data_IF_513012191033
#
_entry.id   IF_513012191033
#
_cell.length_a   1.000
_cell.length_b   1.000
_cell.length_c   1.000
_cell.angle_alpha   90.00
_cell.angle_beta   90.00
_cell.angle_gamma   90.00
#
_symmetry.space_group_name_H-M   'P 1'
#
loop_
_entity.id
_entity.type
_entity.pdbx_description
1 polymer ?
#
# COMPACT_ATOMS: atom_id res chain seq x y z
N UNK A 1 10.55 -8.83 -14.52
CA UNK A 1 9.58 -8.30 -15.18
C UNK A 1 7.81 -8.85 -15.19
N UNK A 2 8.27 -9.84 -14.28
CA UNK A 2 6.59 -10.72 -14.14
C UNK A 2 5.36 -10.31 -13.63
N UNK A 3 6.07 -9.21 -12.03
CA UNK A 3 5.30 -9.14 -10.93
C UNK A 3 4.46 -7.63 -11.62
N UNK A 4 4.71 -6.74 -12.30
CA UNK A 4 4.18 -5.59 -12.54
C UNK A 4 3.03 -6.10 -13.20
N UNK A 5 2.61 -7.11 -14.49
CA UNK A 5 1.98 -7.25 -15.27
C UNK A 5 0.28 -8.05 -14.55
N UNK A 6 0.69 -8.27 -13.25
CA UNK A 6 0.09 -9.07 -12.14
C UNK A 6 -1.04 -8.25 -11.52
N UNK A 7 -0.33 -6.58 -10.97
CA UNK A 7 -0.27 -5.66 -10.44
C UNK A 7 -1.62 -4.85 -11.05
N UNK A 8 -1.29 -4.68 -12.63
CA UNK A 8 -2.18 -4.15 -13.31
C UNK A 8 -3.34 -4.83 -13.47
N UNK A 9 -3.33 -6.00 -13.42
CA UNK A 9 -4.31 -6.41 -13.42
C UNK A 9 -5.36 -7.07 -12.64
N UNK A 10 -4.98 -6.56 -11.39
CA UNK A 10 -5.79 -7.11 -9.64
C UNK A 10 -6.13 -5.29 -9.78
N UNK A 11 -5.87 -4.12 -10.14
CA UNK A 11 -6.29 -3.11 -10.43
C UNK A 11 -7.86 -3.01 -11.32
N UNK A 12 -7.74 -3.60 -12.48
CA UNK A 12 -8.45 -3.22 -13.50
C UNK A 12 -9.63 -4.26 -12.52
N UNK A 13 -9.54 -5.49 -12.15
CA UNK A 13 -10.68 -6.07 -11.86
C UNK A 13 -11.28 -5.65 -10.73
N UNK A 14 -10.47 -4.51 -10.21
CA UNK A 14 -11.45 -3.46 -8.70
C UNK A 14 -12.00 -2.48 -9.82
N UNK A 15 -11.29 -1.97 -10.36
CA UNK A 15 -12.70 -1.03 -11.54
C UNK A 15 -13.27 -1.15 -12.15
N UNK A 16 -13.41 -2.78 -12.26
CA UNK A 16 -14.65 -2.98 -13.36
C UNK A 16 -15.86 -3.60 -12.22
N UNK A 17 -15.53 -4.27 -11.19
CA UNK A 17 -15.98 -4.57 -10.49
C UNK A 17 -16.68 -3.08 -9.48
N UNK A 18 -16.58 -2.19 -9.21
CA UNK A 18 -17.03 -0.92 -8.83
C UNK A 18 -18.04 0.00 -9.36
N UNK A 19 -18.25 -0.45 -11.12
CA UNK A 19 -18.48 0.43 -12.36
C UNK A 19 -20.14 0.42 -12.08
N UNK A 20 -20.56 -0.69 -11.87
CA UNK A 20 -22.32 -0.57 -11.64
C UNK A 20 -22.79 -0.06 -10.92
N UNK A 21 -22.59 0.83 -9.70
CA UNK A 21 -23.17 1.18 -8.56
C UNK A 21 -23.24 2.90 -9.08
N UNK A 22 -24.36 3.26 -9.60
CA UNK A 22 -24.75 4.77 -9.59
C UNK A 22 -25.27 5.12 -8.20
N UNK A 23 -24.66 5.85 -7.54
CA UNK A 23 -24.96 7.11 -6.48
C UNK A 23 -24.52 8.34 -6.26
N UNK A 24 -25.24 8.76 -5.65
CA UNK A 24 -24.89 10.80 -6.08
C UNK A 24 -23.65 11.47 -5.47
N UNK A 25 -23.45 12.37 -5.72
CA UNK A 25 -22.43 13.34 -5.49
C UNK A 25 -22.34 13.88 -3.92
N UNK A 26 -21.86 13.66 -3.43
CA UNK A 26 -21.24 13.81 -1.92
C UNK A 26 -20.05 13.70 -1.65
N UNK A 27 -19.34 15.06 -1.09
CA UNK A 27 -18.41 15.53 -0.63
C UNK A 27 -16.65 14.04 -0.84
N UNK A 28 -16.20 15.63 -1.40
CA UNK A 28 -14.25 15.56 -1.15
C UNK A 28 -14.47 15.55 0.51
N UNK A 29 -13.63 13.76 0.82
CA UNK A 29 -13.14 13.44 2.06
C UNK A 29 -11.93 14.62 1.72
N UNK A 30 -10.98 15.67 2.82
CA UNK A 30 -9.59 15.76 3.13
C UNK A 30 -8.67 14.29 2.97
N UNK A 31 -7.86 15.15 1.52
CA UNK A 31 -6.68 13.81 1.73
C UNK A 31 -6.21 13.64 3.01
N UNK A 32 -6.05 12.66 4.02
CA UNK A 32 -5.26 12.69 5.23
C UNK A 32 -3.60 12.71 4.87
N UNK A 33 -3.60 14.26 6.03
CA UNK A 33 -1.90 14.86 5.84
C UNK A 33 -0.93 13.25 5.74
N UNK A 34 -0.68 13.46 5.12
CA UNK A 34 0.78 12.36 4.50
C UNK A 34 2.23 12.38 5.30
N UNK A 35 2.18 13.74 6.35
CA UNK A 35 2.96 14.16 7.22
C UNK A 35 3.68 13.49 8.38
N UNK A 36 2.01 13.18 9.15
CA UNK A 36 1.95 12.85 10.54
C UNK A 36 2.93 11.14 10.38
N UNK A 37 2.95 10.61 9.19
CA UNK A 37 3.21 8.64 9.78
C UNK A 37 4.86 8.08 10.11
N UNK A 38 5.40 8.93 9.83
CA UNK A 38 7.39 8.56 9.61
C UNK A 38 7.26 8.08 10.96
N UNK A 39 6.92 8.65 12.40
CA UNK A 39 7.19 8.15 13.37
C UNK A 39 6.58 6.79 14.08
N UNK A 40 5.47 6.75 13.28
CA UNK A 40 4.67 4.96 13.29
C UNK A 40 5.29 4.14 12.16
N UNK A 41 6.34 4.08 11.55
CA UNK A 41 6.96 3.23 11.27
C UNK A 41 7.70 1.84 11.67
N UNK A 42 8.11 2.53 12.57
CA UNK A 42 9.19 1.77 13.73
C UNK A 42 8.60 0.89 14.69
N UNK A 43 7.02 1.04 14.52
CA UNK A 43 5.95 -0.47 15.30
C UNK A 43 5.29 -0.41 14.79
N UNK A 44 5.54 -0.92 13.43
CA UNK A 44 4.77 -1.73 12.54
C UNK A 44 4.45 -3.31 13.20
N UNK A 45 3.69 -4.24 13.39
CA UNK A 45 3.71 -5.27 13.82
C UNK A 45 4.76 -6.55 12.74
N UNK A 46 5.11 -7.32 13.26
CA UNK A 46 5.74 -8.48 12.41
C UNK A 46 4.74 -8.92 11.48
N UNK A 47 5.36 -10.37 10.67
CA UNK A 47 4.82 -11.19 10.17
C UNK A 47 3.68 -11.78 11.30
N UNK A 48 2.69 -11.82 11.14
CA UNK A 48 1.34 -12.56 11.81
C UNK A 48 1.31 -14.35 11.37
N UNK A 49 1.89 -14.55 10.53
CA UNK A 49 1.81 -15.88 10.28
C UNK A 49 3.20 -16.84 9.80
N UNK A 50 3.22 -18.25 10.14
CA UNK A 50 4.41 -18.72 10.36
C UNK A 50 4.70 -19.02 8.67
N UNK A 51 5.84 -19.44 8.39
CA UNK A 51 6.01 -19.95 7.10
C UNK A 51 5.57 -21.37 6.81
N UNK A 52 5.49 -22.57 7.53
CA UNK A 52 4.71 -23.61 7.54
C UNK A 52 3.53 -23.21 7.16
N UNK A 53 2.68 -22.52 7.62
CA UNK A 53 1.07 -22.32 7.15
C UNK A 53 0.91 -21.65 6.06
N UNK A 54 1.76 -20.86 5.13
CA UNK A 54 2.04 -20.54 3.67
C UNK A 54 2.34 -21.85 3.28
N UNK A 55 3.31 -22.48 2.94
CA UNK A 55 3.51 -23.57 2.66
C UNK A 55 2.29 -24.91 2.73
N UNK A 56 1.32 -24.82 4.03
CA UNK A 56 0.48 -25.77 3.56
C UNK A 56 -0.71 -24.96 3.03
N UNK A 57 -0.92 -23.57 2.93
CA UNK A 57 -1.95 -22.48 2.25
C UNK A 57 -1.13 -23.28 0.34
N UNK A 58 -0.65 -22.94 0.40
CA UNK A 58 -0.03 -22.93 -1.28
C UNK A 58 -0.16 -24.31 -1.65
N UNK A 59 0.37 -25.46 -1.08
CA UNK A 59 -0.15 -27.31 -1.20
C UNK A 59 -1.25 -27.28 -1.36
N UNK A 60 -2.24 -26.95 -0.76
CA UNK A 60 -3.42 -26.66 -0.58
C UNK A 60 -4.03 -26.01 -2.27
N UNK A 61 -3.64 -24.93 -1.97
CA UNK A 61 -3.84 -24.18 -3.66
C UNK A 61 -3.84 -25.36 -4.57
N UNK A 62 -2.89 -25.74 -4.56
CA UNK A 62 -2.10 -26.63 -6.12
C UNK A 62 -3.11 -28.14 -5.83
N UNK A 63 -3.52 -28.58 -4.97
CA UNK A 63 -4.51 -29.62 -4.65
C UNK A 63 -5.94 -29.39 -5.13
N UNK A 64 -6.22 -27.83 -4.69
CA UNK A 64 -7.81 -27.46 -5.27
C UNK A 64 -7.83 -27.14 -6.11
N UNK A 65 -6.82 -26.62 -7.41
CA UNK A 65 -6.62 -26.13 -8.17
C UNK A 65 -6.84 -27.54 -9.48
N UNK A 66 -6.19 -28.72 -9.02
CA UNK A 66 -6.43 -29.69 -9.49
C UNK A 66 -7.95 -30.80 -9.79
N UNK A 67 -8.19 -30.26 -8.76
CA UNK A 67 -9.90 -30.81 -7.92
C UNK A 67 -11.03 -30.01 -9.05
N UNK A 68 -10.60 -28.67 -8.92
CA UNK A 68 -11.21 -27.59 -9.90
C UNK A 68 -11.62 -28.00 -11.04
N UNK A 69 -9.91 -27.91 -12.17
CA UNK A 69 -9.92 -28.83 -13.14
C UNK A 69 -10.40 -29.96 -13.21
N UNK A 70 -10.67 -31.13 -12.49
CA UNK A 70 -11.13 -32.35 -12.48
C UNK A 70 -12.60 -31.76 -12.60
N UNK A 71 -13.25 -30.86 -11.94
CA UNK A 71 -14.76 -30.92 -11.76
C UNK A 71 -15.14 -30.08 -12.83
N UNK A 72 -14.44 -29.43 -12.95
CA UNK A 72 -14.51 -29.02 -14.99
C UNK A 72 -14.93 -29.33 -15.84
N UNK A 73 -13.87 -30.67 -15.97
CA UNK A 73 -14.11 -31.31 -17.11
C UNK A 73 -15.18 -32.33 -17.00
N UNK A 74 -15.66 -32.61 -16.55
CA UNK A 74 -16.78 -33.69 -15.69
C UNK A 74 -18.26 -32.61 -16.06
N UNK A 75 -18.30 -31.38 -15.40
CA UNK A 75 -19.14 -30.41 -15.83
C UNK A 75 -19.38 -29.95 -17.08
N UNK A 76 -18.52 -30.54 -18.26
CA UNK A 76 -18.51 -29.96 -18.95
C UNK A 76 -18.43 -31.56 -20.12
N UNK A 77 -18.22 -32.56 -19.62
CA UNK A 77 -18.76 -33.58 -20.23
C UNK A 77 -20.40 -34.18 -20.23
N UNK A 78 -21.19 -33.05 -19.13
CA UNK A 78 -22.32 -33.51 -19.35
C UNK A 78 -23.10 -32.47 -20.26
N UNK A 79 -22.27 -31.38 -20.81
CA UNK A 79 -23.06 -30.55 -21.84
C UNK A 79 -22.81 -31.10 -23.05
N UNK A 80 -21.31 -31.67 -22.90
CA UNK A 80 -21.09 -32.79 -24.24
C UNK A 80 -22.19 -33.50 -24.67
N UNK A 81 -22.69 -34.46 -23.29
CA UNK A 81 -23.66 -35.37 -23.33
C UNK A 81 -25.15 -34.71 -23.67
N UNK A 82 -25.35 -33.74 -23.70
CA UNK A 82 -26.97 -33.03 -23.98
C UNK A 82 -26.06 -32.60 -25.44
N UNK A 83 -25.49 -31.80 -25.92
CA UNK A 83 -25.15 -31.56 -27.63
C UNK A 83 -24.85 -32.85 -28.17
N UNK A 84 -24.91 -34.15 -27.81
CA UNK A 84 -24.89 -35.28 -29.08
C UNK A 84 -26.22 -35.82 -28.53
N UNK A 85 -26.97 -35.32 -27.74
CA UNK A 85 -28.58 -35.92 -27.68
C UNK A 85 -28.68 -37.08 -26.67
N UNK A 86 -27.46 -37.82 -25.92
CA UNK A 86 -26.95 -38.76 -25.03
C UNK A 86 -28.29 -38.44 -23.49
N UNK A 87 -28.54 -37.49 -23.42
CA UNK A 87 -28.52 -37.15 -22.02
C UNK A 87 -29.82 -35.39 -22.66
N UNK A 88 -31.45 -35.42 -21.52
CA UNK A 88 -31.87 -34.37 -21.57
C UNK A 88 -30.91 -33.05 -21.11
N UNK A 89 -31.59 -32.08 -21.49
CA UNK A 89 -31.71 -30.43 -20.84
C UNK A 89 -32.31 -30.91 -19.05
N UNK A 90 -32.77 -31.31 -18.88
CA UNK A 90 -33.21 -31.46 -17.37
C UNK A 90 -32.25 -32.19 -16.45
N UNK A 91 -31.42 -33.78 -17.18
CA UNK A 91 -30.84 -34.50 -16.42
C UNK A 91 -29.72 -34.50 -16.32
N UNK A 92 -29.06 -33.32 -17.48
CA UNK A 92 -27.54 -32.81 -17.11
C UNK A 92 -27.98 -31.45 -15.84
N UNK A 93 -29.08 -30.83 -15.85
CA UNK A 93 -29.33 -30.36 -14.79
C UNK A 93 -29.25 -30.62 -13.38
N UNK A 94 -29.42 -31.71 -13.65
CA UNK A 94 -29.26 -32.86 -12.08
C UNK A 94 -28.48 -33.34 -11.90
N UNK A 95 -27.81 -33.64 -12.99
CA UNK A 95 -26.23 -33.66 -12.86
C UNK A 95 -25.14 -33.54 -12.29
N UNK A 96 -25.24 -32.01 -13.05
CA UNK A 96 -24.35 -30.51 -12.83
C UNK A 96 -24.93 -30.16 -11.40
N UNK A 97 -25.75 -30.29 -10.92
CA UNK A 97 -26.16 -29.75 -9.23
C UNK A 97 -25.21 -30.21 -8.72
N UNK A 98 -25.09 -31.09 -8.05
CA UNK A 98 -24.01 -31.78 -7.15
C UNK A 98 -22.45 -30.90 -7.39
N UNK A 99 -22.21 -31.08 -8.84
CA UNK A 99 -20.57 -30.68 -9.28
C UNK A 99 -20.12 -29.31 -8.95
N UNK A 100 -21.78 -28.40 -9.07
CA UNK A 100 -21.80 -27.07 -9.16
C UNK A 100 -21.73 -26.41 -7.84
N UNK A 101 -22.49 -27.12 -6.88
CA UNK A 101 -22.18 -26.89 -5.71
C UNK A 101 -20.67 -26.97 -4.83
N UNK A 102 -20.03 -28.58 -5.22
CA UNK A 102 -18.56 -28.81 -5.10
C UNK A 102 -17.73 -27.38 -5.34
N UNK A 103 -18.13 -26.87 -6.61
CA UNK A 103 -16.82 -25.89 -7.02
C UNK A 103 -17.25 -24.87 -6.41
N UNK A 104 -18.26 -24.29 -6.27
CA UNK A 104 -18.10 -23.20 -5.41
C UNK A 104 -17.56 -23.45 -4.04
N UNK A 105 -17.43 -24.42 -3.06
CA UNK A 105 -17.02 -24.80 -1.54
C UNK A 105 -15.51 -24.62 -1.88
N UNK A 106 -15.54 -25.34 -3.23
CA UNK A 106 -13.50 -25.48 -3.56
C UNK A 106 -13.62 -24.16 -4.27
N UNK A 107 -13.58 -23.55 -4.22
CA UNK A 107 -13.36 -21.50 -4.64
C UNK A 107 -13.62 -21.14 -3.23
N UNK A 108 -14.36 -21.37 -2.60
CA UNK A 108 -13.81 -20.61 -0.86
C UNK A 108 -12.94 -21.10 -0.42
N UNK A 109 -12.89 -22.13 -0.72
CA UNK A 109 -11.40 -22.84 0.41
C UNK A 109 -10.31 -22.06 -0.72
N UNK A 110 -9.89 -22.36 -2.24
CA UNK A 110 -8.91 -21.49 -2.66
C UNK A 110 -9.09 -20.36 -1.91
N UNK A 111 -10.02 -19.73 -2.16
CA UNK A 111 -9.91 -17.80 -1.43
C UNK A 111 -9.37 -17.92 -0.21
N UNK A 112 -9.45 -18.40 0.75
CA UNK A 112 -8.99 -18.62 2.14
C UNK A 112 -7.79 -18.52 2.22
N UNK A 113 -6.93 -19.78 1.06
CA UNK A 113 -5.56 -19.98 1.08
C UNK A 113 -4.56 -19.04 0.75
N UNK A 114 -5.74 -18.58 -0.57
CA UNK A 114 -4.78 -17.12 -1.07
C UNK A 114 -4.79 -16.06 -0.22
N UNK A 115 -5.73 -15.91 0.35
CA UNK A 115 -5.72 -14.89 1.76
C UNK A 115 -5.28 -15.19 2.68
N UNK A 116 -3.98 -16.33 2.90
CA UNK A 116 -3.21 -16.47 4.17
C UNK A 116 -1.96 -16.23 3.10
N UNK A 117 -1.85 -16.70 1.99
CA UNK A 117 -0.48 -16.69 1.13
C UNK A 117 -0.72 -15.37 0.87
N UNK A 118 -1.60 -14.28 0.95
CA UNK A 118 -1.52 -12.72 0.18
C UNK A 118 -1.38 -12.09 1.37
N UNK A 119 -1.69 -11.89 2.73
CA UNK A 119 -1.58 -11.91 3.70
C UNK A 119 -0.19 -11.75 4.07
N UNK A 120 0.74 -12.99 4.30
CA UNK A 120 1.86 -13.50 4.58
C UNK A 120 3.23 -12.46 3.46
N UNK A 121 2.82 -12.46 2.42
CA UNK A 121 3.41 -11.81 1.34
C UNK A 121 3.50 -10.20 1.49
N UNK A 122 2.29 -9.58 2.16
CA UNK A 122 2.21 -8.14 2.37
C UNK A 122 2.61 -7.29 3.46
N UNK A 123 2.85 -8.89 4.43
CA UNK A 123 3.74 -8.51 5.67
C UNK A 123 5.07 -8.63 5.63
N UNK A 124 5.53 -9.43 4.97
CA UNK A 124 7.10 -9.62 4.28
C UNK A 124 7.30 -8.44 3.42
N UNK A 125 6.68 -8.00 2.37
CA UNK A 125 7.16 -6.40 1.63
C UNK A 125 7.11 -5.31 2.94
N UNK A 126 5.79 -5.57 3.68
CA UNK A 126 6.37 -4.39 4.78
C UNK A 126 7.53 -4.46 5.41
N UNK A 127 7.65 -5.41 5.81
CA UNK A 127 9.08 -5.89 6.66
C UNK A 127 10.14 -4.97 5.69
N UNK A 128 10.49 -5.96 4.53
CA UNK A 128 11.82 -5.64 3.49
C UNK A 128 11.49 -3.86 2.94
N UNK A 129 10.65 -3.19 3.04
CA UNK A 129 10.24 -1.71 2.58
C UNK A 129 10.69 -1.01 4.34
N UNK A 130 10.11 -1.37 5.42
CA UNK A 130 10.98 -0.77 6.39
C UNK A 130 12.20 -0.74 6.54
N UNK A 131 12.88 -2.05 6.10
CA UNK A 131 14.65 -2.31 6.38
C UNK A 131 14.70 -1.06 5.57
N UNK A 132 14.53 -1.06 4.48
CA UNK A 132 15.36 -0.64 3.16
C UNK A 132 15.30 1.23 3.81
N UNK A 133 13.94 1.79 4.20
CA UNK A 133 13.80 2.69 4.34
C UNK A 133 14.61 3.14 5.73
N UNK A 134 15.15 2.25 6.57
CA UNK A 134 15.84 2.50 7.90
C UNK A 134 17.25 2.93 7.16
N UNK A 135 17.92 1.71 6.23
CA UNK A 135 18.51 1.72 5.80
C UNK A 135 19.33 3.24 4.69
N UNK A 136 17.96 3.54 4.02
CA UNK A 136 18.23 5.10 3.59
C UNK A 136 18.07 6.10 4.28
N UNK A 137 17.46 5.77 5.44
CA UNK A 137 17.35 6.94 6.50
C UNK A 137 18.88 7.06 6.70
N UNK A 138 19.72 6.08 7.13
CA UNK A 138 20.87 6.41 8.35
C UNK A 138 21.91 6.45 7.20
N UNK A 139 21.81 6.25 5.93
CA UNK A 139 22.84 7.04 4.78
C UNK A 139 22.44 8.24 5.01
N UNK A 140 21.51 9.03 4.40
CA UNK A 140 21.00 10.29 4.13
C UNK A 140 21.59 11.07 5.83
N UNK A 141 21.67 10.38 7.17
CA UNK A 141 21.99 10.90 8.00
C UNK A 141 23.37 10.89 8.42
N UNK A 142 23.89 10.09 7.93
CA UNK A 142 25.08 10.05 8.27
C UNK A 142 26.24 11.02 7.25
N UNK A 143 25.69 11.65 5.95
CA UNK A 143 25.61 12.56 4.47
C UNK A 143 25.47 13.79 5.45
N UNK A 144 24.16 14.17 6.17
CA UNK A 144 23.98 15.46 6.93
C UNK A 144 25.02 15.66 7.82
N UNK A 145 25.28 14.62 8.31
CA UNK A 145 26.36 14.76 10.34
C UNK A 145 27.69 15.33 9.15
N UNK A 146 27.94 14.80 8.15
CA UNK A 146 29.75 14.81 7.49
C UNK A 146 29.25 16.41 6.69
N UNK A 147 28.14 16.45 6.32
CA UNK A 147 28.22 18.27 5.79
C UNK A 147 27.87 19.35 7.26
N UNK A 148 27.37 19.06 8.26
CA UNK A 148 27.39 19.62 9.34
C UNK A 148 28.71 20.10 9.97
N UNK A 149 29.29 18.73 10.15
CA UNK A 149 31.08 18.66 10.52
C UNK A 149 31.92 19.64 9.26
N UNK A 150 32.00 19.41 8.18
CA UNK A 150 32.60 20.61 7.42
C UNK A 150 31.92 22.35 7.26
N UNK A 151 30.86 22.00 7.59
CA UNK A 151 30.42 23.72 7.72
C UNK A 151 30.16 24.06 9.43
N UNK A 152 31.18 23.39 10.46
CA UNK A 152 31.15 23.32 11.41
C UNK A 152 29.40 23.59 12.64
N UNK A 153 28.43 23.68 11.98
CA UNK A 153 27.22 23.68 12.40
C UNK A 153 27.15 23.21 13.84
N UNK A 154 26.76 23.45 14.62
CA UNK A 154 26.24 23.07 16.07
C UNK A 154 25.18 22.16 15.75
N UNK A 155 25.12 20.64 16.40
CA UNK A 155 23.56 19.73 16.13
C UNK A 155 22.67 20.81 16.88
N UNK A 156 21.47 20.68 16.10
CA UNK A 156 20.62 20.94 16.13
C UNK A 156 19.86 20.36 17.92
N UNK A 157 19.71 22.30 18.07
CA UNK A 157 18.92 21.88 19.76
C UNK A 157 17.88 21.47 19.67
N UNK A 158 17.52 20.06 20.13
CA UNK A 158 16.11 19.83 20.55
C UNK A 158 15.44 20.28 21.33
N UNK A 159 14.43 21.50 21.08
CA UNK A 159 13.47 22.15 21.44
C UNK A 159 13.01 21.32 22.33
N UNK A 160 13.08 20.80 23.32
CA UNK A 160 12.50 20.60 24.62
C UNK A 160 11.47 21.30 24.68
N UNK A 161 10.37 21.26 23.95
CA UNK A 161 8.89 21.60 24.50
C UNK A 161 8.84 21.81 26.21
N UNK A 162 9.14 23.15 26.74
CA UNK A 162 8.82 23.73 28.22
C UNK A 162 7.41 23.32 28.25
N UNK A 163 6.89 22.38 28.79
CA UNK A 163 5.55 22.84 29.47
C UNK A 163 5.43 23.29 30.29
N UNK A 164 4.71 24.82 30.46
CA UNK A 164 4.70 25.73 31.54
C UNK A 164 3.81 25.43 32.61
N UNK A 165 4.93 25.25 33.89
CA UNK A 165 3.56 25.33 34.91
C UNK A 165 2.73 26.09 35.29
N UNK A 166 1.70 25.95 35.50
CA UNK A 166 0.64 26.34 35.79
C UNK A 166 0.73 27.20 37.43
N UNK A 167 1.24 28.49 37.56
CA UNK A 167 0.32 29.38 38.74
C UNK A 167 0.33 30.91 38.71
N UNK A 168 -0.51 31.28 38.02
CA UNK A 168 -1.87 32.37 38.67
C UNK A 168 -0.54 33.66 39.31
N UNK A 169 -1.01 35.04 37.96
CA UNK A 169 -1.72 35.65 38.45
C UNK A 169 -0.80 36.98 39.64
N UNK A 170 -0.01 38.08 39.17
CA UNK A 170 0.01 39.58 39.29
C UNK A 170 0.79 40.67 38.63
N UNK A 171 -0.09 41.58 38.55
CA UNK A 171 0.24 42.89 37.51
C UNK A 171 1.92 43.47 38.09
N UNK A 172 2.00 44.52 37.07
CA UNK A 172 2.61 45.65 36.42
C UNK A 172 3.33 46.14 35.12
N UNK A 173 3.15 47.27 35.08
CA UNK A 173 3.09 48.34 33.96
C UNK A 173 4.64 48.17 33.15
N UNK A 174 4.50 48.56 32.06
CA UNK A 174 5.51 49.71 30.70
C UNK A 174 6.31 48.81 30.14
N UNK A 175 6.99 48.93 29.01
CA UNK A 175 6.97 50.04 28.09
C UNK A 175 6.62 49.90 26.75
N UNK A 176 6.75 50.47 25.73
CA UNK A 176 6.77 50.24 24.78
C UNK A 176 7.82 50.51 23.54
N UNK A 177 8.40 49.79 22.15
CA UNK A 177 9.02 49.76 21.00
C UNK A 177 9.71 48.60 20.42
N UNK A 178 9.84 48.79 18.99
CA UNK A 178 9.00 47.47 18.22
C UNK A 178 9.96 46.77 17.31
N UNK A 179 9.06 45.87 17.03
CA UNK A 179 9.40 45.22 15.89
C UNK A 179 10.16 44.97 14.86
N UNK A 180 11.44 45.04 14.62
CA UNK A 180 12.39 44.80 13.54
C UNK A 180 11.63 43.63 12.83
N UNK A 181 11.44 43.49 11.60
CA UNK A 181 11.47 41.79 10.60
C UNK A 181 13.04 42.08 10.27
N UNK A 182 13.17 40.96 9.72
CA UNK A 182 14.59 40.37 9.29
C UNK A 182 13.96 39.89 8.20
N UNK A 183 14.81 40.39 7.33
CA UNK A 183 15.70 39.92 5.60
C UNK A 183 15.03 38.94 5.24
N UNK A 184 13.87 38.31 4.51
CA UNK A 184 13.32 37.11 3.78
C UNK A 184 13.07 37.49 2.35
N UNK A 185 14.41 37.44 1.48
CA UNK A 185 14.15 37.86 0.14
C UNK A 185 15.25 36.63 -0.46
N UNK A 186 16.53 36.88 -0.03
CA UNK A 186 17.62 35.76 -0.75
C UNK A 186 17.52 34.53 -0.14
N UNK A 187 16.96 34.26 0.71
CA UNK A 187 17.04 32.81 1.50
C UNK A 187 15.56 32.33 0.72
N UNK A 188 14.34 33.04 0.74
CA UNK A 188 13.27 32.82 -0.05
C UNK A 188 13.60 32.05 -1.62
N UNK A 189 13.91 33.40 -2.38
CA UNK A 189 14.84 33.44 -3.98
C UNK A 189 15.32 31.82 -3.47
N UNK A 190 16.19 31.61 -2.96
CA UNK A 190 16.81 30.16 -2.61
C UNK A 190 15.63 28.64 -2.77
N UNK A 191 15.36 29.32 -1.54
CA UNK A 191 14.11 28.03 -1.32
C UNK A 191 13.18 28.12 -2.80
N UNK A 192 12.92 28.88 -3.52
CA UNK A 192 12.42 28.85 -4.75
C UNK A 192 12.80 28.51 -6.02
N UNK A 193 14.50 28.72 -6.10
CA UNK A 193 15.07 27.87 -6.93
C UNK A 193 15.18 26.34 -6.64
N UNK A 194 15.29 26.18 -5.22
CA UNK A 194 15.44 24.75 -5.08
C UNK A 194 14.02 23.89 -5.91
N UNK A 195 13.04 24.75 -5.28
CA UNK A 195 11.78 23.82 -5.48
C UNK A 195 11.59 23.73 -6.62
N UNK A 196 11.90 24.69 -7.53
CA UNK A 196 11.96 24.21 -9.19
C UNK A 196 12.97 23.55 -9.95
N UNK A 197 14.00 23.54 -8.96
CA UNK A 197 14.94 22.54 -9.46
C UNK A 197 14.73 21.03 -9.45
N UNK A 198 14.04 20.71 -8.14
CA UNK A 198 13.19 19.33 -7.84
C UNK A 198 11.72 19.08 -8.58
N UNK A 199 11.12 20.00 -9.21
CA UNK A 199 9.82 19.60 -9.97
C UNK A 199 10.18 19.87 -11.15
N UNK A 200 11.34 20.10 -11.70
CA UNK A 200 12.16 20.01 -13.44
C UNK A 200 12.74 18.59 -12.98
N UNK A 201 13.37 18.12 -12.25
CA UNK A 201 14.33 16.39 -11.82
C UNK A 201 12.93 15.58 -11.74
N UNK A 202 11.81 16.06 -11.65
CA UNK A 202 10.44 14.87 -11.27
C UNK A 202 9.69 15.31 -12.42
N UNK A 203 9.92 16.26 -13.36
CA UNK A 203 9.19 15.65 -15.00
C UNK A 203 10.36 15.35 -15.93
N UNK A 204 11.61 15.50 -15.92
CA UNK A 204 12.47 14.24 -16.25
C UNK A 204 12.66 13.02 -16.07
N UNK A 205 12.18 12.27 -14.77
CA UNK A 205 12.15 11.55 -14.39
C UNK A 205 10.74 10.80 -15.16
N UNK A 206 9.84 11.45 -14.72
CA UNK A 206 8.31 11.44 -15.53
C UNK A 206 8.65 10.92 -17.25
N UNK A 207 9.36 11.56 -17.80
CA UNK A 207 9.87 11.30 -19.50
C UNK A 207 10.66 10.05 -19.63
N UNK A 208 11.36 9.66 -18.79
CA UNK A 208 12.06 8.50 -18.66
C UNK A 208 11.13 6.99 -18.36
N UNK A 209 9.87 7.02 -17.35
CA UNK A 209 8.98 6.19 -17.58
C UNK A 209 8.56 5.86 -18.57
N UNK A 210 8.09 7.10 -19.59
CA UNK A 210 7.04 6.81 -20.75
C UNK A 210 7.89 6.60 -22.06
N UNK A 211 9.00 6.01 -21.44
CA UNK A 211 9.97 5.76 -22.91
C UNK A 211 10.46 4.11 -22.74
N UNK A 212 9.96 3.50 -21.84
CA UNK A 212 10.20 2.19 -21.81
C UNK A 212 8.87 1.29 -21.97
#
# INVERSE_FOLDING_TARGET
MAAIGTAAVAIGLFMRATRDKKEPPSQEKPIPEVVSSISSLKTLPGTSLKSSDVERARKELRLLALERDALSLVISKFFEAEDEGEITREERIRLSKEYEARMKSLSDKMRRAELIVGLYELERIREELVKMFDAKLSETNAKIEELRRELKLAPPVEEKEKKPPAKRVEKKKAEEKPRRKPKGSEIDEKIEKLRQEVLKELEELEKLEIEI
#
